data_IF_114489901156
#
_entry.id   IF_114489901156
#
_cell.length_a   1.000
_cell.length_b   1.000
_cell.length_c   1.000
_cell.angle_alpha   90.00
_cell.angle_beta   90.00
_cell.angle_gamma   90.00
#
_symmetry.space_group_name_H-M   'P 1'
#
loop_
_entity.id
_entity.type
_entity.pdbx_description
1 polymer ?
#
# COMPACT_ATOMS: atom_id res chain seq x y z
N UNK A 1 1.75 2.28 26.62
CA UNK A 1 1.60 1.05 27.10
C UNK A 1 2.09 0.77 25.22
N UNK A 2 2.72 -0.35 24.80
CA UNK A 2 2.89 -0.27 23.16
C UNK A 2 1.81 -1.13 23.00
N UNK A 3 1.10 -1.11 21.97
CA UNK A 3 0.00 -1.44 21.05
C UNK A 3 0.28 -2.58 21.17
N UNK A 4 -0.65 -3.83 20.89
CA UNK A 4 -0.18 -5.51 20.15
C UNK A 4 -0.17 -5.34 18.98
N UNK A 5 0.99 -5.62 18.75
CA UNK A 5 1.31 -6.06 16.95
C UNK A 5 -0.13 -6.89 16.25
N UNK A 6 -0.86 -5.79 15.20
CA UNK A 6 -2.24 -7.16 14.86
C UNK A 6 -1.15 -7.88 13.74
N UNK A 7 -0.32 -8.97 14.28
CA UNK A 7 0.54 -10.05 13.08
C UNK A 7 -0.39 -10.13 11.93
N UNK A 8 -1.42 -10.60 11.79
CA UNK A 8 -2.40 -11.30 10.62
C UNK A 8 -2.27 -10.08 9.70
N UNK A 9 -2.49 -9.11 10.16
CA UNK A 9 -2.46 -7.83 9.39
C UNK A 9 -1.67 -7.85 8.71
N UNK A 10 -0.10 -7.79 9.26
CA UNK A 10 1.51 -7.51 8.31
C UNK A 10 0.91 -9.20 7.32
N UNK A 11 1.23 -10.48 8.02
CA UNK A 11 1.15 -11.58 7.34
C UNK A 11 0.62 -11.62 5.85
N UNK A 12 -1.07 -11.03 5.89
CA UNK A 12 -1.34 -10.62 5.02
C UNK A 12 -1.05 -9.65 3.60
N UNK A 13 -0.58 -8.99 3.98
CA UNK A 13 0.28 -7.59 3.38
C UNK A 13 1.41 -8.74 2.49
N UNK A 14 2.01 -9.52 2.82
CA UNK A 14 2.95 -10.32 2.52
C UNK A 14 2.46 -10.89 1.15
N UNK A 15 0.90 -12.12 1.47
CA UNK A 15 0.34 -12.27 0.02
C UNK A 15 -0.17 -11.88 -0.20
N UNK A 16 -0.79 -10.46 -0.24
CA UNK A 16 -1.33 -9.85 -1.15
C UNK A 16 -0.27 -8.65 -2.05
N UNK A 17 1.20 -9.00 -1.70
CA UNK A 17 2.33 -8.36 -2.56
C UNK A 17 2.82 -9.09 -3.32
N UNK A 18 2.52 -10.31 -2.97
CA UNK A 18 2.89 -11.89 -4.21
C UNK A 18 1.39 -11.81 -5.00
N UNK A 19 0.20 -11.23 -4.74
CA UNK A 19 -0.83 -11.08 -5.99
C UNK A 19 -0.42 -10.29 -6.93
N UNK A 20 0.18 -9.25 -6.39
CA UNK A 20 0.63 -8.04 -7.58
C UNK A 20 1.77 -8.36 -8.26
N UNK A 21 2.89 -9.12 -7.74
CA UNK A 21 4.11 -9.51 -8.55
C UNK A 21 3.10 -10.82 -9.45
N UNK A 22 2.26 -11.71 -9.43
CA UNK A 22 1.78 -12.58 -9.83
C UNK A 22 0.83 -12.20 -11.25
N UNK A 23 0.36 -10.48 -11.14
CA UNK A 23 -0.28 -10.15 -11.49
C UNK A 23 0.66 -9.48 -13.01
N UNK A 24 1.67 -8.80 -12.52
CA UNK A 24 2.67 -8.40 -13.74
C UNK A 24 3.39 -8.96 -14.44
N UNK A 25 3.60 -10.59 -13.54
CA UNK A 25 4.62 -11.97 -14.48
C UNK A 25 3.71 -12.44 -15.68
N UNK A 26 2.30 -12.37 -14.94
CA UNK A 26 1.13 -13.34 -15.76
C UNK A 26 1.02 -13.60 -17.18
N UNK A 27 1.46 -12.12 -17.87
CA UNK A 27 1.45 -12.01 -19.19
C UNK A 27 2.69 -12.57 -20.13
N UNK A 28 3.80 -13.04 -19.40
CA UNK A 28 5.08 -13.86 -19.85
C UNK A 28 4.78 -15.20 -19.60
N UNK A 29 3.74 -15.76 -19.10
CA UNK A 29 3.03 -17.12 -18.81
C UNK A 29 2.22 -17.62 -19.88
N UNK A 30 1.55 -16.66 -20.97
CA UNK A 30 0.58 -17.02 -21.80
C UNK A 30 0.82 -18.16 -22.80
N UNK A 31 2.15 -18.81 -23.12
CA UNK A 31 2.86 -19.56 -23.71
C UNK A 31 2.45 -20.82 -22.88
N UNK A 32 2.11 -21.29 -22.07
CA UNK A 32 2.33 -22.52 -21.18
C UNK A 32 1.25 -22.52 -19.81
N UNK A 33 0.48 -21.50 -19.25
CA UNK A 33 -0.30 -21.34 -18.45
C UNK A 33 -1.75 -21.21 -19.15
N UNK A 34 -2.69 -22.41 -18.33
CA UNK A 34 -3.91 -21.77 -19.27
C UNK A 34 -4.76 -21.07 -18.77
N UNK A 35 -5.39 -20.39 -19.64
CA UNK A 35 -5.83 -19.02 -19.69
C UNK A 35 -6.95 -18.52 -18.65
N UNK A 36 -7.50 -19.69 -18.09
CA UNK A 36 -8.39 -19.18 -17.06
C UNK A 36 -7.70 -19.24 -15.24
N UNK A 37 -6.23 -19.57 -15.49
CA UNK A 37 -4.97 -18.69 -14.65
C UNK A 37 -4.96 -17.61 -14.45
N UNK A 38 -4.66 -17.38 -16.07
CA UNK A 38 -4.32 -16.08 -16.56
C UNK A 38 -5.01 -14.93 -16.15
N UNK A 39 -6.27 -15.11 -16.49
CA UNK A 39 -7.47 -14.08 -15.95
C UNK A 39 -7.73 -14.26 -14.94
N UNK A 40 -7.52 -15.01 -13.41
CA UNK A 40 -7.68 -15.14 -12.26
C UNK A 40 -6.16 -14.24 -11.72
N UNK A 41 -5.12 -14.42 -12.57
CA UNK A 41 -3.38 -13.65 -11.98
C UNK A 41 -4.25 -12.22 -12.32
N UNK A 42 -4.55 -12.04 -13.26
CA UNK A 42 -5.11 -11.22 -13.57
C UNK A 42 -5.78 -9.61 -13.05
N UNK A 43 -6.35 -10.50 -11.89
CA UNK A 43 -7.41 -9.44 -10.63
C UNK A 43 -6.00 -9.48 -9.89
N UNK A 44 -5.04 -9.67 -9.89
CA UNK A 44 -3.95 -9.00 -8.48
C UNK A 44 -3.81 -7.77 -8.77
N UNK A 45 -3.96 -6.96 -9.48
CA UNK A 45 -4.08 -5.67 -8.74
C UNK A 45 -4.94 -5.03 -8.01
N UNK A 46 -6.45 -6.12 -7.87
CA UNK A 46 -7.27 -5.96 -6.79
C UNK A 46 -6.29 -5.64 -5.60
N UNK A 47 -5.57 -6.04 -4.98
CA UNK A 47 -4.57 -6.23 -3.60
C UNK A 47 -4.56 -4.74 -3.10
N UNK A 48 -3.95 -4.01 -4.41
CA UNK A 48 -3.91 -2.30 -3.60
C UNK A 48 -5.18 -1.84 -3.16
N UNK A 49 -5.96 -2.51 -3.52
CA UNK A 49 -7.52 -1.97 -2.57
C UNK A 49 -7.43 -2.27 -1.07
N UNK A 50 -6.93 -3.03 -0.97
CA UNK A 50 -6.77 -3.94 0.50
C UNK A 50 -5.29 -2.89 1.25
N UNK A 51 -4.73 -2.66 0.51
CA UNK A 51 -2.94 -1.88 1.54
C UNK A 51 -3.93 -0.38 1.37
N UNK A 52 -4.71 0.08 0.71
CA UNK A 52 -5.08 1.48 0.82
C UNK A 52 -6.25 1.06 2.13
N UNK A 53 -7.13 0.49 2.68
CA UNK A 53 -7.90 -0.01 3.34
C UNK A 53 -7.60 -0.32 4.81
N UNK A 54 -6.13 -1.03 4.19
CA UNK A 54 -4.97 -1.31 5.76
C UNK A 54 -4.20 -0.12 5.92
N UNK A 55 -3.64 0.79 4.67
CA UNK A 55 -3.17 2.32 5.53
C UNK A 55 -3.55 3.17 6.05
N UNK A 56 -5.34 3.36 5.80
CA UNK A 56 -5.95 3.79 6.32
C UNK A 56 -6.36 3.39 7.93
N UNK A 57 -6.45 2.15 8.12
CA UNK A 57 -7.00 1.62 9.38
C UNK A 57 -5.66 1.67 10.15
N UNK A 58 -4.26 1.22 9.87
CA UNK A 58 -3.40 1.70 10.64
C UNK A 58 -2.65 2.66 11.07
N UNK A 59 -2.86 3.83 10.04
CA UNK A 59 -2.80 5.07 10.48
C UNK A 59 -3.34 5.65 11.90
N UNK A 60 -5.18 5.65 11.35
CA UNK A 60 -6.07 5.91 12.37
C UNK A 60 -5.76 5.22 13.70
N UNK A 61 -5.38 4.58 13.53
CA UNK A 61 -5.24 3.27 14.39
C UNK A 61 -4.28 4.11 15.82
N UNK A 62 -3.14 4.52 15.07
CA UNK A 62 -1.94 4.76 15.86
C UNK A 62 -1.43 6.26 16.18
N UNK A 63 -2.28 7.13 15.13
CA UNK A 63 -2.18 8.49 15.13
C UNK A 63 -3.39 9.62 15.55
N UNK A 64 -4.74 8.61 15.56
CA UNK A 64 -5.61 9.34 15.10
C UNK A 64 -6.30 10.29 16.46
N UNK A 65 -5.63 9.99 17.65
CA UNK A 65 -5.54 10.77 18.91
C UNK A 65 -4.46 11.73 18.98
N UNK A 66 -3.08 11.08 18.47
CA UNK A 66 -1.73 11.74 18.59
C UNK A 66 -1.32 12.98 18.03
N UNK A 67 -2.28 12.93 16.80
CA UNK A 67 -1.54 13.83 15.96
C UNK A 67 -2.33 15.41 16.45
N UNK A 68 -2.80 15.70 17.89
CA UNK A 68 -3.63 16.92 18.31
C UNK A 68 -1.99 17.33 18.78
N UNK A 69 -0.96 17.21 19.24
CA UNK A 69 -0.14 17.74 19.85
C UNK A 69 0.82 18.92 18.97
N UNK A 70 1.43 19.47 19.70
CA UNK A 70 2.59 20.51 18.96
C UNK A 70 3.86 19.63 18.19
N UNK A 71 4.14 20.04 16.88
CA UNK A 71 4.94 19.06 16.45
C UNK A 71 4.72 17.56 16.08
N UNK A 72 3.48 17.29 16.25
CA UNK A 72 2.85 15.28 16.58
C UNK A 72 2.89 15.55 14.55
N UNK A 73 2.22 16.66 13.45
CA UNK A 73 2.30 16.26 12.47
C UNK A 73 3.75 16.30 11.90
N UNK A 74 4.49 17.39 12.06
CA UNK A 74 5.96 16.50 11.54
C UNK A 74 6.63 15.61 11.90
N UNK A 75 6.91 15.27 13.20
CA UNK A 75 6.77 14.01 14.14
C UNK A 75 6.34 12.95 12.68
N UNK A 76 4.64 12.81 12.60
CA UNK A 76 4.10 11.73 11.98
C UNK A 76 5.00 12.01 10.69
N UNK A 77 4.91 13.22 9.85
CA UNK A 77 5.26 13.25 8.26
C UNK A 77 6.68 12.40 8.11
N UNK A 78 7.78 12.68 9.18
CA UNK A 78 8.92 12.34 9.08
C UNK A 78 9.01 10.85 9.14
N UNK A 79 7.95 10.11 10.16
CA UNK A 79 7.91 8.66 10.01
C UNK A 79 7.42 8.36 8.88
N UNK A 80 6.53 8.50 8.18
CA UNK A 80 5.76 8.02 6.97
C UNK A 80 6.97 8.57 6.06
N UNK A 81 7.88 9.42 5.44
CA UNK A 81 9.06 9.53 5.01
C UNK A 81 9.94 8.91 5.11
N UNK A 82 10.46 8.64 6.38
CA UNK A 82 11.24 7.45 6.69
C UNK A 82 11.18 6.20 6.28
N UNK A 83 9.50 5.83 6.05
CA UNK A 83 9.18 4.19 5.85
C UNK A 83 9.66 4.12 4.58
N UNK A 84 8.84 5.32 3.71
CA UNK A 84 8.58 4.84 2.29
C UNK A 84 9.40 5.54 1.19
N UNK A 85 10.36 6.68 1.40
CA UNK A 85 10.65 7.44 0.31
C UNK A 85 12.05 6.44 0.13
N UNK A 86 13.08 6.44 1.29
CA UNK A 86 14.36 5.66 0.78
C UNK A 86 14.49 4.67 0.13
N UNK A 87 13.53 3.71 0.18
CA UNK A 87 13.30 2.59 -1.25
C UNK A 87 12.95 3.07 -2.56
N UNK A 88 11.75 3.46 -2.65
CA UNK A 88 11.40 4.63 -3.64
C UNK A 88 12.08 5.40 -4.68
N UNK A 89 13.30 6.31 -3.67
CA UNK A 89 14.31 7.21 -3.99
C UNK A 89 15.63 5.79 -4.63
N UNK A 90 15.62 4.90 -4.05
CA UNK A 90 16.67 3.26 -4.53
C UNK A 90 15.97 3.05 -5.61
N UNK A 91 14.80 2.73 -5.94
CA UNK A 91 14.21 2.22 -7.09
C UNK A 91 14.09 3.30 -8.23
N UNK A 92 13.57 4.59 -7.77
CA UNK A 92 13.75 5.15 -9.25
C UNK A 92 15.93 5.54 -9.49
N UNK A 93 16.69 5.36 -8.48
CA UNK A 93 17.50 5.46 -9.03
C UNK A 93 18.41 4.04 -10.03
N UNK A 94 17.80 3.00 -9.57
CA UNK A 94 17.66 2.21 -10.32
C UNK A 94 16.77 1.52 -11.69
N UNK A 95 15.76 2.43 -11.69
CA UNK A 95 15.01 2.91 -12.88
C UNK A 95 16.18 3.54 -14.12
N UNK A 96 16.69 4.59 -13.26
CA UNK A 96 17.54 5.51 -14.37
C UNK A 96 18.65 4.92 -14.48
N UNK A 97 19.17 3.61 -13.97
CA UNK A 97 20.38 3.12 -14.41
C UNK A 97 19.37 2.01 -15.63
N UNK A 98 18.59 1.73 -15.68
CA UNK A 98 18.01 0.87 -16.93
C UNK A 98 17.72 1.61 -17.99
N UNK A 99 17.14 3.41 -17.61
CA UNK A 99 17.14 4.17 -18.37
C UNK A 99 18.39 4.36 -19.46
N UNK A 100 19.48 4.62 -19.11
CA UNK A 100 20.77 4.78 -19.14
C UNK A 100 20.93 3.96 -20.02
N UNK A 101 20.98 2.53 -19.51
CA UNK A 101 21.76 1.42 -20.23
C UNK A 101 20.75 1.55 -21.41
N UNK A 102 19.67 1.86 -21.53
CA UNK A 102 18.81 1.33 -23.11
C UNK A 102 19.40 2.43 -23.73
N UNK A 103 19.15 3.54 -23.76
CA UNK A 103 20.21 5.04 -24.07
C UNK A 103 21.31 4.60 -24.68
N UNK A 104 22.60 4.50 -24.03
CA UNK A 104 23.41 3.93 -24.07
C UNK A 104 24.16 2.50 -25.42
N UNK A 105 22.87 1.91 -25.29
CA UNK A 105 22.46 0.95 -26.29
C UNK A 105 21.63 1.06 -27.41
N UNK A 106 21.41 2.37 -27.21
CA UNK A 106 20.50 2.86 -28.57
C UNK A 106 19.59 2.16 -28.98
N UNK A 107 18.54 1.77 -27.97
CA UNK A 107 17.39 1.61 -27.25
C UNK A 107 16.23 2.58 -26.82
N UNK A 108 15.37 2.86 -27.10
CA UNK A 108 14.49 3.66 -26.69
C UNK A 108 14.15 3.64 -25.24
N UNK A 109 13.92 5.03 -24.29
CA UNK A 109 13.85 4.43 -22.80
C UNK A 109 12.52 5.37 -22.46
N UNK A 110 11.28 5.54 -23.53
CA UNK A 110 10.44 6.19 -22.83
C UNK A 110 9.37 5.93 -21.81
N UNK A 111 9.62 4.99 -21.63
CA UNK A 111 8.82 4.74 -20.23
C UNK A 111 9.92 5.12 -19.04
N UNK A 112 10.77 6.11 -19.31
CA UNK A 112 11.78 6.61 -17.95
C UNK A 112 11.61 8.26 -18.78
N UNK A 113 10.86 9.13 -18.72
CA UNK A 113 10.95 10.65 -19.07
C UNK A 113 11.54 11.31 -17.82
N UNK A 114 13.14 11.88 -17.45
CA UNK A 114 13.84 12.45 -17.10
C UNK A 114 13.34 13.76 -17.26
N UNK A 115 12.29 14.20 -17.38
CA UNK A 115 11.24 15.20 -17.50
C UNK A 115 10.37 15.11 -16.44
N UNK A 116 9.93 13.94 -15.96
CA UNK A 116 8.70 14.16 -15.17
C UNK A 116 9.47 13.58 -13.56
N UNK A 117 10.82 13.13 -13.59
CA UNK A 117 11.77 12.88 -12.10
C UNK A 117 11.47 13.69 -10.72
N UNK A 118 11.60 14.50 -10.81
CA UNK A 118 11.23 15.32 -9.92
C UNK A 118 9.57 15.24 -9.21
N UNK A 119 8.75 15.22 -10.00
CA UNK A 119 7.45 14.73 -9.22
C UNK A 119 7.53 12.97 -8.73
N UNK A 120 8.09 12.25 -9.44
CA UNK A 120 7.88 10.62 -8.87
C UNK A 120 9.27 11.13 -7.74
N UNK A 121 10.37 11.59 -7.25
CA UNK A 121 11.06 11.96 -6.37
C UNK A 121 10.38 12.29 -5.19
N UNK A 122 8.79 13.23 -5.27
CA UNK A 122 8.23 13.87 -4.43
C UNK A 122 7.03 13.05 -4.12
N UNK A 123 7.32 12.00 -5.20
CA UNK A 123 5.76 10.96 -4.81
C UNK A 123 4.98 11.64 -4.95
N UNK A 124 4.67 12.43 -6.22
CA UNK A 124 3.54 13.18 -6.26
C UNK A 124 2.46 12.71 -8.30
N UNK A 125 3.50 11.60 -8.33
CA UNK A 125 3.41 11.33 -9.55
C UNK A 125 2.29 11.23 -10.38
N UNK A 126 1.09 10.33 -9.70
CA UNK A 126 0.03 9.88 -9.93
C UNK A 126 -1.18 11.09 -9.44
N UNK A 127 -1.11 12.64 -9.17
CA UNK A 127 -2.01 13.60 -8.94
C UNK A 127 -2.54 14.07 -10.11
N UNK A 128 -2.85 13.35 -10.81
CA UNK A 128 -3.37 13.98 -12.50
C UNK A 128 -2.50 14.57 -13.46
N UNK A 129 -0.67 14.70 -13.18
CA UNK A 129 0.48 15.43 -13.97
C UNK A 129 0.47 14.77 -15.32
N UNK A 130 0.09 13.75 -15.42
CA UNK A 130 0.37 12.36 -16.37
C UNK A 130 -0.98 11.19 -16.34
N UNK A 131 -0.57 11.16 -18.01
CA UNK A 131 -1.80 10.27 -18.35
C UNK A 131 -1.52 8.65 -18.56
N UNK A 132 0.00 8.35 -17.99
CA UNK A 132 0.47 7.32 -17.81
C UNK A 132 1.30 6.75 -16.89
N UNK A 133 1.36 5.30 -16.17
CA UNK A 133 2.06 5.06 -15.52
C UNK A 133 3.50 4.77 -15.88
N UNK A 134 4.26 5.48 -15.36
CA UNK A 134 5.95 5.98 -15.65
C UNK A 134 6.71 5.45 -14.80
N UNK A 135 8.43 5.65 -15.36
CA UNK A 135 8.89 4.60 -14.13
C UNK A 135 8.97 3.58 -13.82
N UNK A 136 8.06 3.44 -12.35
CA UNK A 136 7.91 2.19 -11.77
C UNK A 136 6.48 2.21 -11.65
N UNK A 137 5.80 1.51 -12.70
CA UNK A 137 4.50 1.46 -12.09
C UNK A 137 3.87 1.41 -11.07
N UNK A 138 4.27 0.09 -10.23
CA UNK A 138 3.71 0.08 -8.57
C UNK A 138 3.64 1.11 -7.91
N UNK A 139 4.60 2.43 -8.19
CA UNK A 139 4.61 3.33 -7.61
C UNK A 139 3.35 4.31 -7.24
N UNK A 140 2.64 4.12 -8.54
CA UNK A 140 1.80 4.97 -8.40
C UNK A 140 0.30 4.97 -7.37
N UNK A 141 0.60 3.80 -6.37
CA UNK A 141 -0.07 3.67 -5.42
C UNK A 141 0.70 4.65 -3.93
N UNK A 142 1.97 4.72 -3.87
CA UNK A 142 2.43 5.17 -3.32
C UNK A 142 2.31 6.99 -3.37
N UNK A 143 2.35 7.09 -4.18
CA UNK A 143 1.99 8.38 -4.53
C UNK A 143 0.71 8.78 -4.16
N UNK A 144 -0.08 8.05 -4.44
CA UNK A 144 -1.82 8.28 -3.48
C UNK A 144 -1.92 7.91 -2.00
N UNK A 145 -1.07 7.21 -1.39
CA UNK A 145 -0.44 6.87 0.07
C UNK A 145 0.11 8.40 0.36
N UNK A 146 1.12 8.70 0.34
CA UNK A 146 1.79 10.00 0.44
C UNK A 146 0.83 11.03 0.12
N UNK A 147 -0.22 11.27 -0.63
CA UNK A 147 -1.57 12.67 -0.59
C UNK A 147 -2.46 12.31 0.73
N UNK A 148 -2.21 11.36 0.62
CA UNK A 148 -3.19 10.41 2.51
C UNK A 148 -2.74 10.78 3.26
N UNK A 149 -1.29 10.75 3.56
CA UNK A 149 -0.22 10.62 4.49
C UNK A 149 -0.46 12.32 4.95
N UNK A 150 -0.23 13.36 3.71
CA UNK A 150 -0.58 15.05 3.91
C UNK A 150 -1.75 15.48 4.48
N UNK A 151 -3.10 14.87 4.01
CA UNK A 151 -3.80 15.10 4.32
C UNK A 151 -4.48 14.69 5.77
N UNK A 152 -4.12 13.28 6.60
CA UNK A 152 -4.13 12.85 7.61
C UNK A 152 -4.12 13.80 9.01
N UNK A 153 -3.34 15.02 8.65
CA UNK A 153 -3.38 15.42 10.02
C UNK A 153 -4.54 16.21 10.58
N UNK A 154 -4.85 17.33 9.01
CA UNK A 154 -5.86 18.16 8.95
C UNK A 154 -7.08 17.62 9.21
N UNK A 155 -7.22 15.99 8.74
CA UNK A 155 -8.51 15.05 8.76
C UNK A 155 -8.72 14.54 10.27
N UNK A 156 -7.39 14.05 11.33
CA UNK A 156 -7.68 14.14 12.66
C UNK A 156 -8.44 15.61 13.14
N UNK A 157 -7.43 16.96 12.73
CA UNK A 157 -8.11 17.71 13.58
C UNK A 157 -9.66 18.30 13.57
N UNK A 158 -10.13 18.25 12.26
CA UNK A 158 -11.35 18.52 12.30
C UNK A 158 -12.27 17.70 12.65
N UNK A 159 -12.68 15.97 12.29
CA UNK A 159 -13.04 14.76 12.90
C UNK A 159 -13.03 14.49 13.98
N UNK A 160 -13.75 14.68 15.05
CA UNK A 160 -13.78 13.46 15.84
C UNK A 160 -14.15 12.48 16.14
N UNK A 161 -13.43 11.04 15.26
CA UNK A 161 -14.18 10.13 15.07
C UNK A 161 -14.96 9.23 15.75
N UNK A 162 -14.10 9.02 16.55
CA UNK A 162 -14.39 8.76 18.20
C UNK A 162 -16.10 9.15 19.00
N UNK A 163 -15.99 10.48 18.89
CA UNK A 163 -17.45 10.23 19.44
C UNK A 163 -18.91 10.14 18.56
N UNK A 164 -18.36 10.37 17.08
CA UNK A 164 -19.42 9.28 16.27
C UNK A 164 -19.91 8.19 16.69
N UNK A 165 -21.28 8.47 16.54
CA UNK A 165 -22.25 7.18 16.83
C UNK A 165 -21.76 5.84 16.04
N UNK A 166 -21.56 4.29 16.01
CA UNK A 166 -21.80 3.30 15.57
C UNK A 166 -21.95 3.38 14.26
N UNK A 167 -23.54 3.81 13.84
CA UNK A 167 -24.54 4.10 12.95
C UNK A 167 -23.30 5.21 11.84
N UNK A 168 -23.33 6.00 12.73
CA UNK A 168 -22.56 7.56 11.69
C UNK A 168 -20.96 6.62 11.02
N UNK A 169 -20.55 5.89 12.01
CA UNK A 169 -19.29 5.70 11.26
C UNK A 169 -19.17 4.62 10.41
N UNK A 170 -20.34 3.66 10.25
CA UNK A 170 -20.72 2.46 9.09
C UNK A 170 -21.01 3.90 7.93
N UNK A 171 -22.13 4.58 7.87
CA UNK A 171 -22.57 5.60 7.37
C UNK A 171 -20.63 5.97 6.85
N UNK A 172 -19.82 6.58 6.86
CA UNK A 172 -18.98 6.86 6.82
C UNK A 172 -18.07 6.62 5.85
N UNK A 173 -17.99 5.52 6.55
CA UNK A 173 -17.00 3.93 6.46
C UNK A 173 -17.68 3.68 4.44
N UNK A 174 -18.90 3.66 4.75
CA UNK A 174 -19.61 3.24 3.17
C UNK A 174 -19.45 4.48 1.77
N UNK A 175 -19.75 5.42 2.71
CA UNK A 175 -20.06 6.79 2.04
C UNK A 175 -18.62 7.13 0.46
N UNK A 176 -17.39 6.89 1.02
CA UNK A 176 -16.48 6.93 0.21
C UNK A 176 -16.34 6.43 -0.93
N UNK A 177 -16.54 5.05 -0.55
CA UNK A 177 -16.23 3.76 -1.12
C UNK A 177 -17.77 4.30 -2.41
N UNK A 178 -18.94 4.19 -1.89
CA UNK A 178 -20.06 4.46 -2.81
C UNK A 178 -19.81 5.39 -3.59
N UNK A 179 -19.05 6.62 -3.49
CA UNK A 179 -18.90 7.53 -4.17
C UNK A 179 -17.84 7.40 -5.21
N UNK A 180 -16.63 6.61 -4.92
CA UNK A 180 -15.54 5.89 -5.62
C UNK A 180 -16.51 5.04 -6.53
N UNK A 181 -17.55 4.05 -6.66
CA UNK A 181 -18.28 3.46 -7.20
C UNK A 181 -19.21 4.26 -8.01
N UNK A 182 -19.72 5.18 -7.79
CA UNK A 182 -20.65 6.21 -8.72
C UNK A 182 -20.00 6.59 -9.64
N UNK A 183 -18.94 7.27 -9.66
CA UNK A 183 -17.62 7.99 -10.15
C UNK A 183 -17.17 7.25 -11.34
N UNK A 184 -16.83 6.09 -11.10
CA UNK A 184 -16.29 4.82 -12.10
C UNK A 184 -17.32 4.56 -13.05
N UNK A 185 -18.15 3.98 -12.04
CA UNK A 185 -19.57 3.52 -12.75
C UNK A 185 -19.95 4.47 -13.81
N UNK A 186 -20.30 5.98 -13.90
CA UNK A 186 -20.23 6.91 -14.68
C UNK A 186 -18.91 6.59 -15.40
N UNK A 187 -18.16 6.55 -15.56
CA UNK A 187 -16.96 6.26 -16.45
C UNK A 187 -17.26 5.15 -17.23
N UNK A 188 -17.85 4.08 -17.03
CA UNK A 188 -17.96 2.63 -17.68
C UNK A 188 -16.48 1.72 -17.25
N UNK A 189 -15.77 2.59 -16.20
CA UNK A 189 -14.30 2.16 -15.40
C UNK A 189 -14.61 0.80 -14.87
N UNK A 190 -13.31 0.20 -14.68
CA UNK A 190 -13.34 -1.10 -13.33
C UNK A 190 -12.45 0.08 -12.13
N UNK A 191 -11.99 -0.90 -10.87
CA UNK A 191 -10.94 -0.13 -10.23
C UNK A 191 -9.40 0.00 -10.87
N UNK A 192 -9.09 -0.84 -11.69
CA UNK A 192 -8.05 -0.36 -12.64
C UNK A 192 -7.71 0.95 -13.83
N UNK A 193 -9.38 1.34 -13.69
CA UNK A 193 -9.24 2.45 -15.12
C UNK A 193 -8.61 3.57 -14.37
N UNK A 194 -7.91 4.26 -15.75
CA UNK A 194 -7.68 5.51 -15.62
C UNK A 194 -6.49 5.93 -14.17
N UNK A 195 -5.81 4.77 -13.79
CA UNK A 195 -5.10 4.99 -12.61
C UNK A 195 -4.06 5.89 -12.17
N UNK A 196 -3.90 7.16 -13.60
CA UNK A 196 -3.33 8.05 -12.86
C UNK A 196 -4.00 9.65 -13.00
N UNK A 197 -5.52 9.06 -13.44
CA UNK A 197 -6.40 10.20 -13.19
C UNK A 197 -7.09 9.73 -11.47
N UNK A 198 -7.46 8.62 -11.42
CA UNK A 198 -8.29 8.10 -10.56
C UNK A 198 -7.90 7.54 -9.14
N UNK A 199 -6.22 7.49 -9.73
CA UNK A 199 -5.28 6.06 -8.68
C UNK A 199 -5.62 7.36 -7.06
N UNK A 200 -5.27 8.23 -6.82
CA UNK A 200 -5.46 9.47 -5.79
C UNK A 200 -7.03 9.44 -4.93
N UNK A 201 -7.98 9.81 -5.56
CA UNK A 201 -8.95 9.71 -5.55
C UNK A 201 -9.59 7.62 -5.18
N UNK A 202 -9.16 6.92 -5.57
CA UNK A 202 -9.65 5.34 -5.21
C UNK A 202 -8.55 5.29 -3.76
N UNK A 203 -7.40 5.89 -3.61
CA UNK A 203 -6.54 5.99 -2.07
C UNK A 203 -7.61 6.44 -1.46
N UNK A 204 -7.80 7.71 -1.52
CA UNK A 204 -8.67 8.26 -0.47
C UNK A 204 -10.00 7.93 0.18
N UNK A 205 -10.42 7.44 -0.90
CA UNK A 205 -11.68 6.53 -0.40
C UNK A 205 -11.55 5.15 0.74
N UNK A 206 -10.62 4.43 0.00
CA UNK A 206 -9.96 3.43 0.96
C UNK A 206 -9.51 3.64 2.11
N UNK A 207 -8.63 4.59 1.91
CA UNK A 207 -7.83 5.20 3.08
C UNK A 207 -8.74 5.83 4.34
N UNK A 208 -10.11 6.54 3.59
CA UNK A 208 -10.83 6.70 4.84
C UNK A 208 -11.97 6.38 5.35
N UNK A 209 -12.21 5.03 4.77
CA UNK A 209 -12.74 3.53 5.12
C UNK A 209 -12.37 3.29 6.05
N UNK A 210 -10.67 2.50 5.69
CA UNK A 210 -9.97 2.25 7.12
C UNK A 210 -9.88 3.13 8.49
N UNK A 211 -9.54 4.30 8.15
CA UNK A 211 -9.95 4.86 9.33
C UNK A 211 -11.12 5.01 9.75
N UNK A 212 -12.45 4.72 9.23
CA UNK A 212 -13.90 4.62 10.07
C UNK A 212 -13.52 2.83 10.32
N UNK A 213 -12.99 2.11 10.04
CA UNK A 213 -13.11 0.46 10.70
C UNK A 213 -11.87 0.23 11.45
N UNK A 214 -11.24 1.15 11.79
CA UNK A 214 -10.16 1.47 13.37
C UNK A 214 -10.92 1.91 14.19
N UNK A 215 -11.72 2.55 14.35
CA UNK A 215 -12.67 2.92 15.33
C UNK A 215 -14.16 1.84 15.39
N UNK A 216 -14.60 1.09 14.78
CA UNK A 216 -15.33 0.14 14.70
C UNK A 216 -14.77 -0.90 15.50
N UNK A 217 -13.61 -1.48 14.96
CA UNK A 217 -12.55 -2.00 15.23
C UNK A 217 -12.57 -2.41 17.17
N UNK A 218 -12.17 -0.94 17.58
CA UNK A 218 -12.23 -0.55 18.77
C UNK A 218 -12.97 -0.82 19.91
N UNK A 219 -14.57 -0.56 19.38
CA UNK A 219 -15.83 -0.92 19.90
C UNK A 219 -16.17 -2.21 19.86
N UNK A 220 -15.85 -3.14 18.59
CA UNK A 220 -16.09 -4.41 18.59
C UNK A 220 -14.92 -5.81 18.99
N UNK A 221 -13.85 -5.11 18.95
CA UNK A 221 -12.80 -6.06 19.18
C UNK A 221 -13.05 -7.16 20.35
N UNK A 222 -13.93 -7.59 21.22
CA UNK A 222 -14.27 -7.97 22.18
C UNK A 222 -15.62 -8.91 21.94
N UNK A 223 -16.27 -8.63 20.89
CA UNK A 223 -17.58 -8.83 20.34
C UNK A 223 -17.27 -9.72 19.26
N UNK A 224 -17.22 -11.08 19.72
CA UNK A 224 -17.36 -12.09 18.69
C UNK A 224 -18.28 -12.31 17.28
N UNK A 225 -19.28 -12.60 17.87
CA UNK A 225 -20.49 -12.55 16.62
C UNK A 225 -20.14 -11.75 15.59
N UNK A 226 -19.69 -10.48 15.71
CA UNK A 226 -19.31 -9.02 14.46
C UNK A 226 -18.31 -9.71 13.86
N UNK A 227 -16.77 -10.67 14.70
CA UNK A 227 -16.37 -11.38 13.43
C UNK A 227 -16.82 -11.91 12.40
N UNK A 228 -17.46 -12.49 13.06
CA UNK A 228 -18.41 -14.26 12.38
C UNK A 228 -18.50 -13.18 10.84
N UNK A 229 -19.93 -12.14 11.75
CA UNK A 229 -20.63 -11.20 10.34
C UNK A 229 -19.92 -10.71 9.20
N UNK A 230 -18.65 -10.57 9.84
CA UNK A 230 -17.58 -9.53 8.60
C UNK A 230 -16.93 -10.99 8.34
N UNK A 231 -16.83 -11.71 8.47
CA UNK A 231 -16.30 -13.12 7.16
C UNK A 231 -17.30 -13.00 6.32
N UNK A 232 -18.64 -13.18 7.03
CA UNK A 232 -19.67 -13.58 6.03
C UNK A 232 -19.90 -12.94 5.12
N UNK A 233 -19.98 -11.65 5.91
CA UNK A 233 -20.46 -10.11 4.83
C UNK A 233 -19.06 -10.34 3.64
N UNK A 234 -18.04 -10.19 3.82
CA UNK A 234 -16.50 -10.28 3.18
C UNK A 234 -17.05 -11.52 1.76
N UNK A 235 -16.95 -12.60 2.18
CA UNK A 235 -16.71 -14.11 1.53
C UNK A 235 -18.22 -13.77 0.74
N UNK A 236 -19.24 -13.26 0.99
CA UNK A 236 -20.56 -13.00 0.39
C UNK A 236 -20.50 -11.74 -0.93
N UNK A 237 -19.67 -10.78 -0.34
CA UNK A 237 -19.68 -9.50 -1.37
C UNK A 237 -18.65 -10.12 -2.51
N UNK A 238 -17.55 -11.09 -1.95
CA UNK A 238 -16.69 -11.82 -3.27
C UNK A 238 -17.82 -12.72 -3.92
N UNK A 239 -18.40 -13.40 -3.27
CA UNK A 239 -19.23 -14.53 -3.87
C UNK A 239 -20.05 -13.66 -4.92
N UNK A 240 -20.71 -12.92 -4.50
CA UNK A 240 -21.96 -11.46 -5.89
C UNK A 240 -20.35 -10.98 -6.19
N UNK A 241 -19.38 -10.64 -6.64
CA UNK A 241 -18.70 -10.70 -7.83
C UNK A 241 -18.32 -11.36 -8.41
N UNK A 242 -17.93 -12.42 -8.19
CA UNK A 242 -17.90 -13.72 -8.96
C UNK A 242 -19.38 -13.95 -9.97
N UNK A 243 -20.46 -13.42 -8.96
CA UNK A 243 -21.66 -13.73 -9.75
C UNK A 243 -22.09 -12.34 -10.66
N UNK A 244 -20.97 -11.56 -10.98
CA UNK A 244 -21.39 -10.42 -11.92
C UNK A 244 -21.37 -9.08 -11.42
N UNK A 245 -21.66 -8.85 -10.09
CA UNK A 245 -21.77 -7.24 -9.17
C UNK A 245 -20.23 -7.02 -9.46
N UNK A 246 -20.33 -5.61 -10.10
CA UNK A 246 -19.26 -4.87 -10.32
C UNK A 246 -18.55 -4.76 -9.58
N UNK A 247 -17.31 -4.87 -9.71
CA UNK A 247 -15.83 -4.95 -8.92
C UNK A 247 -16.16 -3.61 -8.06
N UNK A 248 -16.15 -2.24 -8.82
CA UNK A 248 -15.90 -1.56 -8.07
C UNK A 248 -17.15 -1.07 -6.80
N UNK A 249 -18.04 -2.10 -6.85
CA UNK A 249 -19.00 -2.02 -6.01
C UNK A 249 -18.53 -2.96 -5.12
N UNK A 250 -18.45 -4.52 -5.32
CA UNK A 250 -18.73 -5.72 -4.54
C UNK A 250 -16.82 -5.75 -3.76
N UNK A 251 -15.65 -5.21 -4.23
CA UNK A 251 -14.65 -5.82 -3.78
C UNK A 251 -13.92 -4.61 -2.71
N UNK A 252 -14.14 -3.36 -2.67
CA UNK A 252 -14.07 -2.72 -2.01
C UNK A 252 -14.67 -2.50 -0.38
N UNK A 253 -15.87 -3.08 -0.08
CA UNK A 253 -16.79 -3.66 0.93
C UNK A 253 -16.25 -4.78 1.11
N UNK A 254 -15.88 -6.31 0.33
CA UNK A 254 -15.56 -7.00 0.23
C UNK A 254 -14.14 -7.29 1.59
N UNK A 255 -12.89 -6.42 0.89
CA UNK A 255 -11.86 -6.62 1.48
C UNK A 255 -11.97 -5.60 3.32
N UNK A 256 -13.18 -4.71 2.96
CA UNK A 256 -13.06 -3.64 4.52
C UNK A 256 -13.80 -4.44 5.21
N UNK A 257 -14.66 -5.46 4.68
CA UNK A 257 -15.39 -6.43 5.68
C UNK A 257 -14.47 -7.60 6.03
N UNK A 258 -13.59 -8.37 5.19
CA UNK A 258 -12.28 -8.83 5.35
C UNK A 258 -10.95 -8.00 6.47
N UNK A 259 -11.12 -7.08 6.27
CA UNK A 259 -9.95 -6.72 6.82
C UNK A 259 -10.28 -6.39 8.34
N UNK A 260 -11.33 -6.07 8.60
CA UNK A 260 -12.16 -6.06 10.19
C UNK A 260 -12.39 -7.48 10.68
N UNK A 261 -12.43 -8.31 10.02
CA UNK A 261 -12.77 -9.58 10.29
C UNK A 261 -11.33 -9.66 10.60
N UNK A 262 -10.52 -10.18 9.97
CA UNK A 262 -9.09 -10.54 10.26
C UNK A 262 -7.94 -9.47 11.56
N UNK A 263 -8.77 -8.20 11.33
CA UNK A 263 -8.39 -7.26 12.57
C UNK A 263 -9.41 -7.57 13.81
N UNK A 264 -10.01 -7.88 14.01
CA UNK A 264 -11.14 -8.85 15.35
C UNK A 264 -10.48 -9.59 15.89
N UNK A 265 -10.19 -11.12 14.77
CA UNK A 265 -9.19 -12.19 15.27
C UNK A 265 -8.07 -12.04 15.67
N UNK A 266 -7.41 -10.96 15.29
CA UNK A 266 -6.09 -10.66 15.34
C UNK A 266 -5.36 -11.36 16.77
N UNK A 267 -5.88 -11.41 17.83
CA UNK A 267 -5.51 -11.34 19.11
C UNK A 267 -5.90 -13.03 19.70
N UNK A 268 -6.39 -13.50 18.93
CA UNK A 268 -6.61 -15.00 19.00
C UNK A 268 -5.43 -16.24 19.13
N UNK A 269 -5.17 -16.53 20.38
CA UNK A 269 -3.84 -17.47 20.41
C UNK A 269 -3.11 -18.15 19.33
N UNK A 270 -3.90 -18.81 17.94
CA UNK A 270 -3.51 -19.71 17.18
C UNK A 270 -4.05 -18.87 16.05
N UNK A 271 -3.55 -17.62 15.52
CA UNK A 271 -4.25 -16.94 14.32
C UNK A 271 -3.14 -18.30 12.93
N UNK A 272 -4.04 -18.28 12.09
CA UNK A 272 -3.21 -19.39 10.93
C UNK A 272 -2.23 -18.32 10.24
N UNK A 273 -2.18 -17.08 10.57
CA UNK A 273 -1.45 -15.91 9.74
C UNK A 273 -0.77 -15.45 10.55
N UNK A 274 -0.41 -15.97 11.81
CA UNK A 274 0.40 -15.34 13.02
C UNK A 274 2.29 -16.35 12.74
N UNK A 275 1.75 -17.24 11.96
CA UNK A 275 2.79 -18.35 11.38
C UNK A 275 4.33 -16.81 11.50
N UNK A 276 5.72 -17.93 11.65
CA UNK A 276 6.53 -16.70 11.35
C UNK A 276 7.08 -16.40 9.92
N UNK A 277 7.02 -17.36 9.09
CA UNK A 277 7.33 -17.24 7.64
C UNK A 277 6.18 -15.99 6.53
N UNK A 278 5.25 -16.64 6.97
CA UNK A 278 4.22 -15.09 6.59
C UNK A 278 4.35 -14.19 6.70
N UNK A 279 4.52 -14.05 8.45
CA UNK A 279 4.53 -12.98 8.92
C UNK A 279 6.29 -11.92 8.57
N UNK A 280 6.93 -13.02 8.33
CA UNK A 280 8.37 -12.74 7.62
C UNK A 280 8.11 -12.16 6.08
N UNK A 281 7.06 -12.47 5.29
CA UNK A 281 7.12 -11.63 3.98
C UNK A 281 6.00 -10.90 3.91
N UNK A 282 5.14 -10.46 4.95
CA UNK A 282 4.55 -9.64 5.41
C UNK A 282 5.61 -7.96 5.78
N UNK A 283 6.45 -8.42 6.82
CA UNK A 283 7.73 -7.23 7.08
C UNK A 283 8.75 -7.05 5.78
N UNK A 284 8.88 -8.17 4.40
CA UNK A 284 9.35 -7.37 3.58
C UNK A 284 8.68 -6.95 2.44
N UNK A 285 7.17 -6.90 2.55
CA UNK A 285 6.17 -6.61 1.51
C UNK A 285 6.41 -5.72 0.76
N UNK A 286 6.63 -4.79 1.58
CA UNK A 286 6.94 -2.98 0.69
C UNK A 286 8.39 -3.20 0.09
N UNK A 287 8.95 -3.99 -0.02
CA UNK A 287 10.16 -4.29 -0.76
C UNK A 287 10.03 -5.03 -2.13
N UNK A 288 9.37 -6.45 -1.70
CA UNK A 288 8.58 -6.87 -2.32
C UNK A 288 7.60 -6.17 -3.90
N UNK A 289 6.54 -5.41 -3.01
CA UNK A 289 5.45 -4.54 -3.98
C UNK A 289 6.57 -3.26 -4.59
N UNK A 290 7.70 -2.65 -4.47
CA UNK A 290 8.01 -1.53 -4.49
C UNK A 290 9.47 -2.41 -5.98
N UNK A 291 9.98 -3.49 -5.56
CA UNK A 291 11.13 -3.63 -6.66
C UNK A 291 10.53 -4.42 -7.92
N UNK A 292 9.25 -5.60 -7.50
CA UNK A 292 9.49 -6.75 -8.08
C UNK A 292 8.93 -5.98 -10.02
N UNK A 293 8.40 -4.99 -10.25
CA UNK A 293 8.37 -4.42 -11.65
C UNK A 293 9.50 -4.13 -12.48
N UNK A 294 10.54 -3.50 -11.89
CA UNK A 294 12.15 -3.12 -12.48
C UNK A 294 12.50 -4.12 -12.26
N UNK A 295 12.84 -4.88 -11.51
CA UNK A 295 13.55 -6.56 -11.47
C UNK A 295 13.40 -7.38 -12.51
N UNK A 296 11.78 -7.46 -12.59
CA UNK A 296 11.35 -8.31 -13.82
C UNK A 296 11.41 -7.41 -14.84
N UNK A 297 11.60 -6.05 -15.03
CA UNK A 297 11.67 -5.05 -16.43
C UNK A 297 12.79 -5.53 -17.29
N UNK A 298 13.98 -5.30 -16.03
CA UNK A 298 15.32 -5.82 -16.19
C UNK A 298 15.91 -7.20 -16.80
N UNK A 299 15.10 -7.85 -15.87
CA UNK A 299 15.25 -9.72 -16.07
C UNK A 299 14.80 -9.53 -17.68
N UNK A 300 13.61 -9.55 -18.13
CA UNK A 300 12.99 -9.52 -19.08
C UNK A 300 13.97 -8.55 -20.72
N UNK A 301 14.56 -7.79 -20.09
CA UNK A 301 15.53 -7.11 -21.20
C UNK A 301 16.80 -8.07 -21.54
N UNK A 302 17.44 -8.62 -20.19
CA UNK A 302 18.38 -9.77 -20.60
C UNK A 302 18.16 -10.94 -20.79
N UNK A 303 17.19 -11.96 -20.43
CA UNK A 303 16.90 -13.25 -20.67
C UNK A 303 15.62 -13.55 -21.23
N UNK A 304 14.51 -13.16 -21.89
CA UNK A 304 13.38 -13.24 -22.10
C UNK A 304 13.28 -12.54 -23.90
N UNK A 305 13.23 -13.52 -24.81
CA UNK A 305 13.06 -13.25 -25.84
C UNK A 305 11.70 -12.85 -26.31
N UNK A 306 10.79 -13.84 -25.99
CA UNK A 306 9.64 -13.30 -26.23
C UNK A 306 8.39 -13.06 -24.57
N UNK A 307 8.03 -11.74 -25.07
CA UNK A 307 7.49 -11.32 -23.78
C UNK A 307 6.23 -12.21 -23.17
N UNK A 308 5.79 -13.09 -24.14
CA UNK A 308 4.71 -13.45 -23.89
C UNK A 308 4.66 -15.22 -23.67
N UNK A 309 5.90 -15.91 -23.70
CA UNK A 309 6.51 -17.16 -23.69
C UNK A 309 7.41 -17.16 -22.92
N UNK A 310 7.59 -16.74 -21.83
CA UNK A 310 9.07 -17.01 -21.21
C UNK A 310 8.56 -18.38 -20.49
N UNK A 311 9.97 -19.36 -20.31
CA UNK A 311 10.29 -20.59 -20.09
C UNK A 311 9.66 -20.66 -18.96
N UNK A 312 8.88 -21.77 -17.89
CA UNK A 312 9.17 -21.82 -16.64
C UNK A 312 10.01 -21.50 -15.62
N UNK A 313 11.21 -21.88 -16.33
CA UNK A 313 12.48 -21.79 -15.56
C UNK A 313 13.09 -20.32 -15.50
N UNK A 314 12.41 -19.76 -16.39
CA UNK A 314 12.90 -18.41 -16.45
C UNK A 314 11.86 -17.32 -15.03
N UNK A 315 10.46 -17.93 -15.28
CA UNK A 315 9.38 -17.13 -14.20
C UNK A 315 10.14 -18.16 -13.08
N UNK A 316 10.55 -19.02 -12.63
CA UNK A 316 10.83 -19.63 -11.78
C UNK A 316 12.08 -18.80 -10.87
N UNK A 317 13.01 -18.70 -12.13
CA UNK A 317 14.28 -17.82 -11.68
C UNK A 317 13.97 -16.15 -11.57
N UNK A 318 12.67 -15.93 -12.16
CA UNK A 318 12.88 -14.04 -11.87
C UNK A 318 12.06 -13.86 -10.38
N UNK A 319 10.99 -14.96 -10.11
CA UNK A 319 10.01 -14.81 -8.61
C UNK A 319 11.36 -14.95 -7.02
N UNK A 320 12.49 -15.83 -8.06
CA UNK A 320 13.25 -16.19 -6.64
C UNK A 320 13.98 -15.02 -6.40
N UNK A 321 14.61 -14.34 -7.58
CA UNK A 321 15.42 -12.79 -7.93
C UNK A 321 14.24 -11.71 -7.33
N UNK A 322 13.45 -12.01 -7.62
CA UNK A 322 12.19 -10.74 -6.78
C UNK A 322 12.39 -11.11 -4.92
N UNK A 323 12.09 -12.55 -4.81
CA UNK A 323 12.31 -12.90 -3.31
C UNK A 323 13.49 -12.63 -2.46
N UNK A 324 14.66 -12.50 -2.69
CA UNK A 324 15.86 -12.59 -2.73
C UNK A 324 16.21 -10.90 -2.65
N UNK A 325 16.04 -10.39 -3.50
CA UNK A 325 16.19 -8.83 -3.96
C UNK A 325 15.14 -8.36 -3.05
N UNK A 326 14.03 -8.31 -2.56
CA UNK A 326 12.83 -7.93 -1.59
C UNK A 326 13.49 -8.04 -0.21
N UNK A 327 14.30 -9.16 0.35
CA UNK A 327 14.70 -9.57 1.63
C UNK A 327 16.21 -8.60 1.85
N UNK A 328 16.73 -8.63 0.85
CA UNK A 328 18.17 -7.60 0.81
C UNK A 328 17.61 -6.31 0.77
N UNK A 329 17.10 -5.69 0.13
CA UNK A 329 16.29 -4.77 0.56
C UNK A 329 15.99 -3.77 1.30
N UNK A 330 14.98 -4.68 1.98
CA UNK A 330 14.78 -4.58 3.65
C UNK A 330 15.56 -4.35 4.34
N UNK A 331 16.86 -5.29 4.62
CA UNK A 331 17.74 -5.44 5.25
C UNK A 331 18.83 -4.30 5.33
N UNK A 332 19.04 -3.87 3.96
CA UNK A 332 19.92 -3.29 3.28
C UNK A 332 19.86 -1.70 3.50
N UNK A 333 18.71 -1.34 2.71
CA UNK A 333 17.89 0.25 2.35
C UNK A 333 16.90 0.61 3.62
N UNK A 334 15.69 -0.09 3.54
CA UNK A 334 14.39 -0.14 4.06
C UNK A 334 14.76 0.62 5.32
N UNK A 335 15.12 -0.78 6.20
CA UNK A 335 15.60 -0.64 7.83
C UNK A 335 16.43 0.61 8.21
N UNK A 336 17.81 0.19 7.78
CA UNK A 336 18.58 1.29 8.02
C UNK A 336 18.67 2.65 7.76
N UNK A 337 18.19 2.84 6.56
CA UNK A 337 17.96 4.30 6.41
C UNK A 337 16.35 4.69 7.03
N UNK A 338 15.49 4.28 7.42
CA UNK A 338 14.24 4.61 8.11
C UNK A 338 14.87 4.85 10.16
N UNK A 339 15.98 3.83 10.70
CA UNK A 339 16.47 4.26 11.74
C UNK A 339 17.17 5.37 11.71
N UNK A 340 18.53 5.75 10.65
CA UNK A 340 18.83 6.90 10.47
C UNK A 340 18.57 8.20 10.38
N UNK A 341 17.29 8.00 9.71
CA UNK A 341 16.27 9.30 9.52
C UNK A 341 15.90 9.43 10.94
N UNK A 342 15.21 8.35 11.60
CA UNK A 342 14.14 8.78 12.89
C UNK A 342 15.59 8.83 14.17
N UNK A 343 16.41 8.63 13.93
CA UNK A 343 17.71 8.77 14.76
C UNK A 343 17.52 10.39 14.78
N UNK A 344 17.99 10.61 13.67
CA UNK A 344 18.49 12.59 13.20
C UNK A 344 17.47 13.49 13.39
N UNK A 345 15.93 12.97 13.13
CA UNK A 345 15.08 13.30 13.43
C UNK A 345 14.97 13.68 15.39
N UNK A 346 15.05 12.53 15.81
CA UNK A 346 15.02 12.44 17.61
C UNK A 346 15.96 13.64 18.00
N UNK A 347 17.27 13.54 17.35
CA UNK A 347 18.45 14.22 17.92
C UNK A 347 18.11 15.69 17.79
N UNK A 348 17.36 16.31 16.62
CA UNK A 348 17.54 17.40 16.69
C UNK A 348 15.90 18.24 17.02
N UNK A 349 15.16 16.92 17.58
CA UNK A 349 13.78 17.49 18.22
C UNK A 349 14.26 17.43 19.66
N UNK A 350 15.10 16.70 20.56
CA UNK A 350 15.75 17.09 22.05
C UNK A 350 16.90 18.20 21.82
N UNK A 351 17.59 18.98 20.91
CA UNK A 351 18.45 19.69 20.88
C UNK A 351 17.83 20.90 20.69
N UNK A 352 16.38 21.35 20.04
CA UNK A 352 15.30 22.09 20.06
C UNK A 352 14.38 22.26 21.15
N UNK A 353 14.52 21.78 22.51
CA UNK A 353 13.99 21.68 23.86
C UNK A 353 15.14 21.94 24.58
N UNK A 354 15.74 21.77 24.58
CA UNK A 354 17.38 22.39 25.38
C UNK A 354 17.21 24.00 25.87
N UNK A 355 16.47 24.72 25.11
CA UNK A 355 16.67 26.18 25.25
C UNK A 355 15.63 26.88 25.99
N UNK A 356 14.59 26.00 25.98
CA UNK A 356 13.22 26.56 27.08
C UNK A 356 13.34 26.06 28.61
N UNK A 357 14.34 24.35 28.91
CA UNK A 357 14.94 25.03 29.97
C UNK A 357 15.72 25.42 31.10
N UNK A 358 16.74 26.06 29.94
CA UNK A 358 17.63 26.83 30.79
C UNK A 358 16.96 28.67 30.76
N UNK A 359 15.83 28.44 30.53
CA UNK A 359 15.50 29.96 30.24
C UNK A 359 14.19 30.35 31.78
N UNK A 360 13.34 29.51 32.05
CA UNK A 360 12.50 28.69 33.11
C UNK A 360 12.98 28.73 34.51
N UNK A 361 14.37 28.45 34.48
CA UNK A 361 14.95 28.48 35.94
C UNK A 361 15.86 29.95 36.70
N UNK A 362 15.80 30.82 35.76
CA UNK A 362 16.11 31.90 36.23
C UNK A 362 15.35 32.97 36.59
N UNK A 363 13.99 32.47 36.72
CA UNK A 363 12.85 33.29 36.68
C UNK A 363 12.13 33.59 38.00
#
# INVERSE_FOLDING_TARGET
MTRPELRPLTSVRGLFAWLVVLYHIRLACLGWLPIGIVQVLAKGYLAVDFFFLLSGFVIWLNYGERLRGRGATADFLVRRIARIWPLHAAMLAFGAAIAIALLATGRQADHFPFALLPLHLAMMQDWGWSNALLWNDPAWSISGEWGAYLLTPLVVLVLPLRRWSTAALIVAAATPLLLLFVLLWARHGGLGYSISEYGLLRCLAEFSCGAMLSELWRRWRHVAPIEIGCWVAGLAALAAWWAGVPETLALPFAFAALLLALALGAERPRHPLAGRWIHWLGEISYATYLSHFLLFFAFKLAFVRDQYDAPPASIAASLLIVLIASAALYHIVERPAQRVILAAWKRRRDAARLPEVALGANG
#
